data_IF_776130174910
#
_entry.id   IF_776130174910
#
_cell.length_a   1.000
_cell.length_b   1.000
_cell.length_c   1.000
_cell.angle_alpha   90.00
_cell.angle_beta   90.00
_cell.angle_gamma   90.00
#
_symmetry.space_group_name_H-M   'P 1'
#
loop_
_entity.id
_entity.type
_entity.pdbx_description
1 polymer ?
#
# COMPACT_ATOMS: atom_id res chain seq x y z
N UNK A 1 13.83 19.55 8.36
CA UNK A 1 13.81 20.25 7.17
C UNK A 1 13.58 19.26 5.92
N UNK A 2 12.72 19.98 5.20
CA UNK A 2 12.02 19.15 4.11
C UNK A 2 13.73 19.26 3.07
N UNK A 3 13.78 18.39 2.36
CA UNK A 3 14.62 18.46 1.47
C UNK A 3 14.09 19.58 -0.13
N UNK A 4 14.49 20.55 -0.12
CA UNK A 4 14.34 21.12 -1.40
C UNK A 4 14.24 20.59 -2.73
N UNK A 5 13.05 19.91 -3.22
CA UNK A 5 13.51 19.64 -4.21
C UNK A 5 12.37 20.70 -5.26
N UNK A 6 13.97 21.64 -5.75
CA UNK A 6 13.61 22.27 -6.54
C UNK A 6 13.47 21.86 -7.82
N UNK A 7 12.25 21.33 -7.89
CA UNK A 7 11.62 21.07 -9.95
C UNK A 7 11.22 22.36 -10.72
N UNK A 8 11.20 22.29 -11.36
CA UNK A 8 11.29 23.61 -12.60
C UNK A 8 9.87 23.57 -12.55
N UNK A 9 8.31 23.17 -12.33
CA UNK A 9 7.25 22.91 -12.39
C UNK A 9 6.50 23.50 -11.08
N UNK A 10 7.69 23.81 -9.53
CA UNK A 10 6.70 24.09 -8.51
C UNK A 10 6.71 25.68 -8.49
N UNK A 11 5.86 26.17 -7.63
CA UNK A 11 5.62 27.53 -7.42
C UNK A 11 5.01 27.77 -6.17
N UNK A 12 4.85 29.28 -5.70
CA UNK A 12 4.49 29.47 -4.00
C UNK A 12 3.01 28.94 -3.86
N UNK A 13 2.37 28.34 -4.74
CA UNK A 13 0.72 27.75 -3.90
C UNK A 13 1.14 25.89 -4.34
N UNK A 14 2.01 25.91 -5.17
CA UNK A 14 1.75 23.97 -5.58
C UNK A 14 3.44 23.24 -5.92
N UNK A 15 3.73 22.43 -5.46
CA UNK A 15 5.24 21.51 -5.21
C UNK A 15 4.74 20.39 -5.63
N UNK A 16 5.18 20.40 -7.35
CA UNK A 16 4.98 18.78 -7.66
C UNK A 16 6.65 18.14 -6.97
N UNK A 17 6.58 16.82 -6.51
CA UNK A 17 6.68 15.95 -5.98
C UNK A 17 7.74 14.49 -7.29
N UNK A 18 8.41 14.69 -7.80
CA UNK A 18 9.16 14.00 -8.75
C UNK A 18 9.67 12.32 -8.39
N UNK A 19 9.85 11.64 -8.99
CA UNK A 19 10.69 10.06 -8.62
C UNK A 19 10.11 9.58 -6.91
N UNK A 20 8.87 9.91 -6.26
CA UNK A 20 8.21 9.31 -5.71
C UNK A 20 8.02 7.97 -5.11
N UNK A 21 9.08 7.72 -3.77
CA UNK A 21 8.60 6.00 -3.08
C UNK A 21 8.06 6.28 -2.02
N UNK A 22 7.84 4.96 -1.42
CA UNK A 22 6.94 4.64 -0.73
C UNK A 22 7.04 5.40 0.66
N UNK A 23 8.73 5.22 0.82
CA UNK A 23 9.33 6.48 2.18
C UNK A 23 8.73 7.48 2.11
N UNK A 24 8.28 8.16 0.83
CA UNK A 24 7.61 9.85 0.71
C UNK A 24 6.30 9.89 1.10
N UNK A 25 5.52 8.63 1.34
CA UNK A 25 4.71 8.99 2.06
C UNK A 25 4.76 9.31 3.54
N UNK A 26 3.58 10.48 4.03
CA UNK A 26 3.92 11.32 5.45
C UNK A 26 2.82 12.63 4.99
N UNK A 27 2.85 12.96 6.06
CA UNK A 27 2.22 14.48 6.42
C UNK A 27 2.72 15.52 5.90
N UNK A 28 2.10 16.12 4.68
CA UNK A 28 2.70 17.20 4.09
C UNK A 28 2.63 18.47 4.64
N UNK A 29 2.74 19.62 4.72
CA UNK A 29 2.54 21.14 5.36
C UNK A 29 3.33 22.04 4.15
N UNK A 30 2.11 23.02 4.08
CA UNK A 30 2.09 24.23 3.62
C UNK A 30 1.71 25.36 4.85
N UNK A 31 2.89 26.21 4.69
CA UNK A 31 3.44 27.29 5.83
C UNK A 31 3.51 28.39 5.23
N UNK A 32 2.78 29.54 5.48
CA UNK A 32 2.62 30.99 5.37
C UNK A 32 2.95 31.70 6.70
N UNK A 33 3.88 32.67 6.37
CA UNK A 33 4.59 33.43 8.00
C UNK A 33 4.12 34.97 7.37
N UNK A 34 3.70 35.53 7.72
CA UNK A 34 3.84 36.86 7.95
C UNK A 34 5.02 37.54 8.65
N UNK A 35 5.66 38.65 8.39
CA UNK A 35 7.17 39.47 8.84
C UNK A 35 6.23 40.41 9.73
N UNK A 36 7.28 41.14 10.63
CA UNK A 36 6.94 42.56 11.34
C UNK A 36 5.96 43.57 11.00
N UNK A 37 5.28 43.78 12.09
CA UNK A 37 5.18 43.47 13.58
C UNK A 37 4.33 42.34 14.19
N UNK A 38 3.48 41.77 13.53
CA UNK A 38 2.51 40.70 13.75
C UNK A 38 3.35 39.20 13.98
N UNK A 39 4.12 38.75 13.11
CA UNK A 39 4.47 38.13 13.44
C UNK A 39 3.68 36.73 13.27
N UNK A 40 2.37 36.18 12.74
CA UNK A 40 1.90 35.31 12.12
C UNK A 40 2.21 34.43 11.10
N UNK A 41 1.83 32.78 11.90
CA UNK A 41 2.23 31.84 11.06
C UNK A 41 0.85 31.02 11.05
N UNK A 42 0.34 30.58 9.80
CA UNK A 42 -0.62 29.90 9.11
C UNK A 42 -0.07 28.82 8.45
N UNK A 43 -0.59 27.60 9.46
CA UNK A 43 -0.59 26.41 8.76
C UNK A 43 -1.56 25.33 8.17
N UNK A 44 -1.35 24.48 7.09
CA UNK A 44 -2.19 23.43 7.14
C UNK A 44 -1.34 22.51 6.48
N UNK A 45 -2.01 21.27 6.89
CA UNK A 45 -1.58 19.73 6.71
C UNK A 45 -2.21 19.10 5.72
N UNK A 46 -1.49 18.20 5.04
CA UNK A 46 -2.64 16.97 3.91
C UNK A 46 -1.34 15.80 4.44
N UNK A 47 -2.18 14.50 4.06
CA UNK A 47 -1.68 13.54 4.20
C UNK A 47 -1.73 12.74 2.86
N UNK A 48 -0.48 12.30 2.37
CA UNK A 48 0.14 12.06 0.95
C UNK A 48 0.24 10.26 1.42
N UNK A 49 0.03 9.34 0.54
CA UNK A 49 0.27 7.86 0.57
C UNK A 49 0.99 7.71 -0.99
N UNK A 50 2.21 7.12 -0.82
CA UNK A 50 2.13 6.93 -2.17
C UNK A 50 1.93 5.33 -2.16
N UNK A 51 1.38 4.64 -3.01
CA UNK A 51 0.82 3.55 -3.32
C UNK A 51 1.04 2.41 -4.31
N UNK A 52 1.77 0.84 -4.08
CA UNK A 52 2.42 0.32 -4.69
C UNK A 52 1.09 -0.91 -5.04
N UNK A 53 0.56 -0.40 -6.46
CA UNK A 53 -0.37 -1.30 -7.18
C UNK A 53 -0.09 -2.88 -7.20
N UNK A 54 -0.65 -3.95 -7.35
CA UNK A 54 -0.24 -5.09 -7.10
C UNK A 54 0.05 -5.16 -9.17
N UNK A 55 1.47 -5.22 -9.41
CA UNK A 55 1.35 -5.94 -10.86
C UNK A 55 0.98 -7.69 -11.31
N UNK A 56 -1.02 -7.58 -11.78
CA UNK A 56 -1.02 -8.75 -12.29
C UNK A 56 -2.63 -9.32 -11.03
N UNK A 57 -2.68 -10.45 -11.08
CA UNK A 57 -3.82 -11.23 -10.28
C UNK A 57 -3.17 -11.80 -9.17
N UNK A 58 -4.15 -12.30 -8.47
CA UNK A 58 -4.05 -13.54 -7.04
C UNK A 58 -4.06 -14.70 -8.26
N UNK A 59 -2.87 -15.55 -7.71
CA UNK A 59 -2.82 -16.75 -8.65
C UNK A 59 -3.39 -17.75 -7.47
N UNK A 60 -4.44 -18.64 -7.63
CA UNK A 60 -5.06 -19.85 -6.78
C UNK A 60 -4.32 -21.19 -7.36
N UNK A 61 -3.64 -21.99 -6.56
CA UNK A 61 -2.89 -23.30 -6.78
C UNK A 61 -3.44 -24.11 -6.08
N UNK A 62 -3.68 -24.92 -6.32
CA UNK A 62 -4.72 -26.42 -5.50
C UNK A 62 -3.68 -27.72 -6.08
N UNK A 63 -3.83 -28.24 -4.44
CA UNK A 63 -2.52 -29.60 -4.80
C UNK A 63 -3.85 -30.96 -5.65
N UNK A 64 -4.66 -30.98 -5.64
CA UNK A 64 -5.34 -31.50 -6.36
C UNK A 64 -6.86 -31.05 -7.57
N UNK A 65 -6.89 -31.35 -8.39
CA UNK A 65 -7.97 -30.76 -9.34
C UNK A 65 -9.11 -31.20 -9.54
N UNK A 66 -9.29 -32.33 -8.85
CA UNK A 66 -10.69 -33.23 -8.57
C UNK A 66 -10.29 -33.88 -6.85
N UNK A 67 -11.72 -33.68 -6.72
CA UNK A 67 -11.53 -34.29 -5.49
C UNK A 67 -12.72 -35.40 -5.04
N UNK A 68 -12.90 -36.04 -4.03
CA UNK A 68 -13.66 -36.93 -3.62
C UNK A 68 -14.68 -36.47 -2.63
N UNK A 69 -16.14 -36.54 -2.76
CA UNK A 69 -16.78 -35.83 -1.61
C UNK A 69 -16.45 -36.31 -0.30
N UNK A 70 -16.55 -35.27 0.63
CA UNK A 70 -15.91 -35.58 1.86
C UNK A 70 -14.21 -35.12 1.92
N UNK A 71 -13.55 -35.52 1.07
CA UNK A 71 -12.07 -34.91 0.74
C UNK A 71 -11.88 -33.98 1.33
N UNK A 72 -10.83 -33.69 2.12
CA UNK A 72 -9.91 -32.52 2.06
C UNK A 72 -9.25 -31.92 0.86
N UNK A 73 -9.45 -30.65 0.48
CA UNK A 73 -8.75 -29.88 -0.73
C UNK A 73 -7.80 -28.56 0.30
N UNK A 74 -6.26 -28.71 -0.43
CA UNK A 74 -5.44 -27.44 0.21
C UNK A 74 -5.42 -26.48 -1.42
N UNK A 75 -5.71 -25.49 -0.55
CA UNK A 75 -5.18 -24.38 -2.00
C UNK A 75 -4.43 -23.38 -1.39
N UNK A 76 -3.82 -22.61 -2.27
CA UNK A 76 -2.72 -21.81 -1.78
C UNK A 76 -3.42 -20.88 -3.13
N UNK A 77 -3.48 -19.19 -2.34
CA UNK A 77 -3.85 -18.26 -3.21
C UNK A 77 -2.53 -17.15 -2.67
N UNK A 78 -1.52 -17.21 -3.73
CA UNK A 78 -0.62 -15.89 -3.81
C UNK A 78 -0.81 -14.56 -4.43
N UNK A 79 -0.86 -13.59 -4.10
CA UNK A 79 -1.03 -12.39 -4.72
C UNK A 79 0.63 -11.55 -4.26
N UNK A 80 0.25 -10.87 -5.73
CA UNK A 80 1.44 -9.83 -6.51
C UNK A 80 1.38 -8.94 -5.09
N UNK A 81 2.99 -8.26 -4.82
CA UNK A 81 3.22 -7.28 -3.54
C UNK A 81 2.12 -6.13 -3.65
N UNK A 82 1.67 -5.56 -2.49
CA UNK A 82 1.16 -4.32 -2.69
C UNK A 82 1.07 -3.60 -1.41
N UNK A 83 1.28 -1.79 -1.67
CA UNK A 83 1.07 -0.84 -0.45
C UNK A 83 0.21 -0.30 -0.49
N UNK A 84 -1.02 0.15 0.11
CA UNK A 84 -1.47 -0.53 1.49
C UNK A 84 -1.46 -2.50 1.14
N UNK A 85 -1.34 -3.12 2.05
CA UNK A 85 -1.80 -4.57 2.22
C UNK A 85 -2.68 -5.27 1.58
N UNK A 86 -2.79 -5.42 0.34
CA UNK A 86 -4.31 -6.15 0.16
C UNK A 86 -4.99 -7.00 0.39
N UNK A 87 -6.87 -6.29 0.69
CA UNK A 87 -7.51 -7.78 1.45
C UNK A 87 -7.49 -8.86 0.18
N UNK A 88 -7.34 -9.80 0.71
CA UNK A 88 -7.98 -11.13 0.23
C UNK A 88 -8.74 -11.99 0.39
N UNK A 89 -9.65 -12.10 0.23
CA UNK A 89 -11.49 -12.88 0.50
C UNK A 89 -11.46 -14.54 -0.37
N UNK A 90 -11.74 -15.37 -0.07
CA UNK A 90 -12.27 -16.35 -0.55
C UNK A 90 -13.28 -16.79 -0.73
N UNK A 91 -14.12 -17.19 -2.54
CA UNK A 91 -14.80 -17.70 -2.70
C UNK A 91 -15.30 -19.12 -2.91
N UNK A 92 -15.93 -19.76 -2.70
CA UNK A 92 -16.15 -21.38 -3.11
C UNK A 92 -18.13 -20.86 -3.30
N UNK A 93 -17.76 -21.76 -5.11
CA UNK A 93 -19.41 -21.52 -5.79
C UNK A 93 -19.89 -20.22 -5.14
N UNK A 94 -19.43 -19.36 -5.28
CA UNK A 94 -19.87 -17.46 -5.24
C UNK A 94 -20.23 -17.65 -3.89
N UNK A 95 -20.16 -17.98 -2.78
CA UNK A 95 -20.17 -18.32 -1.26
C UNK A 95 -18.85 -17.98 -0.32
N UNK A 96 -18.60 -16.86 0.17
CA UNK A 96 -17.72 -15.78 1.14
C UNK A 96 -17.56 -17.33 1.96
N UNK A 97 -16.15 -17.77 2.16
CA UNK A 97 -15.63 -18.93 3.09
C UNK A 97 -15.53 -18.50 4.40
N UNK A 98 -16.60 -18.46 5.43
CA UNK A 98 -16.36 -17.32 6.47
C UNK A 98 -15.77 -18.96 7.49
N UNK A 99 -15.29 -19.86 7.26
CA UNK A 99 -14.74 -21.06 7.83
C UNK A 99 -13.06 -20.55 8.81
N UNK A 100 -13.08 -20.68 10.07
CA UNK A 100 -11.94 -20.50 10.68
C UNK A 100 -11.24 -20.98 10.62
N UNK A 101 -10.72 -22.22 9.75
CA UNK A 101 -9.75 -23.01 9.56
C UNK A 101 -8.99 -22.85 8.48
N UNK A 102 -8.90 -21.44 7.55
CA UNK A 102 -8.07 -20.93 7.11
C UNK A 102 -6.72 -20.08 7.74
N UNK A 103 -5.90 -21.14 7.66
CA UNK A 103 -4.49 -20.35 8.02
C UNK A 103 -3.99 -19.42 7.18
N UNK A 104 -4.26 -18.00 7.44
CA UNK A 104 -3.28 -17.24 6.60
C UNK A 104 -2.54 -17.20 7.06
N UNK A 105 -1.35 -17.97 6.11
CA UNK A 105 0.28 -18.14 6.46
C UNK A 105 0.49 -16.49 5.42
N UNK A 106 0.69 -15.73 6.03
CA UNK A 106 1.21 -14.20 5.73
C UNK A 106 3.01 -14.94 5.42
N UNK A 107 2.97 -15.70 3.76
CA UNK A 107 5.09 -15.28 3.92
C UNK A 107 5.22 -14.13 3.79
N UNK A 108 5.73 -12.97 4.09
CA UNK A 108 6.47 -12.13 3.69
C UNK A 108 7.67 -12.56 2.57
N UNK A 109 7.28 -12.82 1.55
CA UNK A 109 8.12 -12.63 0.68
C UNK A 109 9.32 -11.77 0.49
N UNK A 110 9.68 -11.00 1.33
CA UNK A 110 10.32 -9.45 1.56
C UNK A 110 10.68 -10.22 3.12
N UNK A 111 11.43 -10.82 3.62
CA UNK A 111 12.41 -10.85 4.29
C UNK A 111 13.52 -10.46 3.75
N UNK A 112 13.81 -8.89 4.15
CA UNK A 112 15.18 -8.75 4.35
C UNK A 112 16.19 -9.07 3.86
N UNK A 113 17.17 -8.85 2.53
CA UNK A 113 18.51 -9.03 2.19
C UNK A 113 18.84 -7.99 2.65
N UNK A 114 19.17 -7.48 3.64
CA UNK A 114 20.56 -6.14 3.75
C UNK A 114 21.71 -6.60 2.72
N UNK A 115 21.88 -6.05 1.85
CA UNK A 115 23.13 -5.48 1.00
C UNK A 115 23.87 -4.76 1.49
#
# INVERSE_FOLDING_TARGET
MMHRQRDSQSNSKEVTLTDVERETSGEFKCEVSADAPLFHTDIRSAKLLVAEIPEGHPVLRTEMLKVAPGAKLRANCTTPGSYPKMNVTWYINDQEGYNRRWQYAQHPRYSWQAG
#
